data_IF_769026602187
#
_entry.id   IF_769026602187
#
_cell.length_a   1.000
_cell.length_b   1.000
_cell.length_c   1.000
_cell.angle_alpha   90.00
_cell.angle_beta   90.00
_cell.angle_gamma   90.00
#
_symmetry.space_group_name_H-M   'P 1'
#
loop_
_entity.id
_entity.type
_entity.pdbx_description
1 polymer ?
#
# COMPACT_ATOMS: atom_id res chain seq x y z
N UNK A 1 18.36 16.35 -22.95
CA UNK A 1 17.89 17.39 -23.13
C UNK A 1 16.84 17.99 -21.66
N UNK A 2 17.02 16.68 -21.17
CA UNK A 2 15.82 16.27 -19.96
C UNK A 2 16.91 16.59 -17.92
N UNK A 3 18.11 16.89 -18.50
CA UNK A 3 19.12 16.83 -17.48
C UNK A 3 19.12 18.28 -16.44
N UNK A 4 19.17 19.20 -17.63
CA UNK A 4 18.85 20.61 -17.74
C UNK A 4 17.85 21.44 -16.94
N UNK A 5 16.44 21.01 -16.98
CA UNK A 5 15.26 21.25 -16.44
C UNK A 5 15.29 20.38 -15.15
N UNK A 6 15.94 19.10 -14.23
CA UNK A 6 15.81 18.58 -13.10
C UNK A 6 16.63 19.46 -12.37
N UNK A 7 18.12 19.82 -13.01
CA UNK A 7 19.21 20.74 -12.23
C UNK A 7 18.00 22.07 -11.90
N UNK A 8 18.08 22.55 -13.14
CA UNK A 8 17.06 24.04 -12.52
C UNK A 8 15.87 23.98 -11.69
N UNK A 9 15.35 22.81 -11.85
CA UNK A 9 14.11 22.81 -10.59
C UNK A 9 15.00 22.46 -8.81
N UNK A 10 16.14 21.70 -9.02
CA UNK A 10 16.64 21.53 -7.51
C UNK A 10 17.47 22.94 -6.86
N UNK A 11 17.78 23.92 -8.06
CA UNK A 11 18.20 24.80 -7.55
C UNK A 11 17.21 26.27 -6.98
N UNK A 12 16.02 26.06 -7.98
CA UNK A 12 14.82 27.21 -7.60
C UNK A 12 14.52 26.39 -5.92
N UNK A 13 14.19 25.31 -5.80
CA UNK A 13 13.88 25.17 -4.67
C UNK A 13 14.80 25.07 -3.57
N UNK A 14 16.16 25.19 -3.49
CA UNK A 14 17.06 25.56 -2.73
C UNK A 14 17.18 27.02 -2.78
N UNK A 15 16.55 27.67 -3.45
CA UNK A 15 16.43 29.31 -3.80
C UNK A 15 15.67 29.40 -2.65
N UNK A 16 14.21 28.74 -3.03
CA UNK A 16 12.79 28.92 -2.32
C UNK A 16 13.13 28.72 -0.52
N UNK A 17 13.94 27.40 -0.46
CA UNK A 17 14.39 26.98 1.27
C UNK A 17 14.60 28.29 1.67
N UNK A 18 15.70 28.84 1.18
CA UNK A 18 17.11 29.33 1.47
C UNK A 18 16.20 31.18 2.03
N UNK A 19 15.44 31.40 1.44
CA UNK A 19 14.26 32.27 1.73
C UNK A 19 13.22 32.83 3.17
N UNK A 20 13.19 30.97 3.10
CA UNK A 20 11.70 30.97 4.23
C UNK A 20 12.32 31.04 5.51
N UNK A 21 11.36 31.45 6.59
CA UNK A 21 11.53 31.34 7.72
C UNK A 21 12.27 29.96 8.22
N UNK A 22 12.78 29.63 9.68
CA UNK A 22 12.94 28.36 9.81
C UNK A 22 11.97 27.45 10.15
N UNK A 23 10.85 27.89 10.58
CA UNK A 23 9.53 26.56 10.98
C UNK A 23 9.03 26.62 9.43
N UNK A 24 9.24 27.42 8.41
CA UNK A 24 8.27 27.14 7.51
C UNK A 24 9.41 26.25 6.46
N UNK A 25 10.34 26.22 6.41
CA UNK A 25 11.84 25.03 6.16
C UNK A 25 11.05 23.68 6.83
N UNK A 26 10.91 23.50 8.13
CA UNK A 26 10.80 22.33 8.72
C UNK A 26 9.12 21.49 8.12
N UNK A 27 8.33 22.68 7.92
CA UNK A 27 7.32 22.12 7.45
C UNK A 27 7.27 21.88 6.00
N UNK A 28 8.31 22.33 4.84
CA UNK A 28 8.14 21.59 3.64
C UNK A 28 9.13 20.52 3.94
N UNK A 29 10.08 19.83 4.70
CA UNK A 29 10.67 19.03 4.86
C UNK A 29 9.93 17.98 5.22
N UNK A 30 8.98 17.92 6.40
CA UNK A 30 8.17 16.73 6.93
C UNK A 30 6.97 16.82 5.66
N UNK A 31 6.33 17.89 4.50
CA UNK A 31 5.78 17.66 3.94
C UNK A 31 6.62 16.90 2.40
N UNK A 32 7.92 17.07 2.40
CA UNK A 32 8.87 16.33 1.33
C UNK A 32 8.77 14.60 1.65
N UNK A 33 8.76 14.16 3.04
CA UNK A 33 8.61 13.13 3.92
C UNK A 33 7.88 12.39 3.65
N UNK A 34 6.13 13.07 3.86
CA UNK A 34 5.03 12.21 3.44
C UNK A 34 5.19 12.03 2.14
N UNK A 35 5.60 12.88 1.45
CA UNK A 35 5.46 12.76 -0.14
C UNK A 35 6.13 11.17 -0.76
N UNK A 36 7.72 11.56 -0.04
CA UNK A 36 8.60 10.54 0.03
C UNK A 36 8.14 9.19 0.50
N UNK A 37 6.98 8.82 1.59
CA UNK A 37 6.54 7.68 2.60
C UNK A 37 5.42 7.08 1.13
N UNK A 38 4.46 8.21 0.89
CA UNK A 38 3.69 7.84 -0.05
C UNK A 38 3.70 7.19 -1.21
N UNK A 39 4.69 7.68 -1.64
CA UNK A 39 5.31 7.13 -3.51
C UNK A 39 5.87 6.00 -3.02
N UNK A 40 6.35 5.51 -1.97
CA UNK A 40 6.99 4.25 -1.38
C UNK A 40 5.74 2.89 -1.22
N UNK A 41 5.01 3.50 -0.28
CA UNK A 41 3.80 2.74 -0.38
C UNK A 41 2.86 1.96 -1.54
N UNK A 42 2.63 3.34 -2.60
CA UNK A 42 2.02 3.02 -3.57
C UNK A 42 2.91 1.73 -4.27
N UNK A 43 4.46 1.86 -4.86
CA UNK A 43 5.21 0.90 -5.16
C UNK A 43 5.14 -0.08 -4.52
N UNK A 44 5.22 -0.47 -3.45
CA UNK A 44 4.69 -1.44 -2.68
C UNK A 44 3.40 -2.02 -3.09
N UNK A 45 2.36 -1.26 -3.25
CA UNK A 45 1.22 -1.65 -3.07
C UNK A 45 1.21 -2.71 -4.67
N UNK A 46 2.06 -1.70 -5.81
CA UNK A 46 1.54 -2.65 -7.05
C UNK A 46 2.40 -3.40 -7.54
N UNK A 47 3.74 -3.81 -6.43
CA UNK A 47 4.02 -4.78 -6.75
C UNK A 47 3.52 -6.23 -6.15
N UNK A 48 3.06 -5.86 -4.99
CA UNK A 48 2.44 -6.65 -4.08
C UNK A 48 1.19 -7.23 -5.20
N UNK A 49 0.42 -6.49 -5.69
CA UNK A 49 -0.77 -6.49 -6.76
C UNK A 49 -0.19 -7.40 -7.54
N UNK A 50 0.62 -6.64 -8.85
CA UNK A 50 0.87 -7.79 -9.71
C UNK A 50 1.51 -9.18 -9.79
N UNK A 51 2.36 -9.22 -8.54
CA UNK A 51 2.35 -10.92 -8.20
C UNK A 51 0.98 -11.47 -7.66
N UNK A 52 0.31 -11.24 -7.00
CA UNK A 52 -1.09 -11.66 -6.61
C UNK A 52 -2.14 -11.77 -8.53
N UNK A 53 -2.23 -11.34 -9.15
CA UNK A 53 -2.36 -10.91 -10.68
C UNK A 53 -1.68 -12.65 -11.37
N UNK A 54 -0.13 -12.46 -11.21
CA UNK A 54 0.52 -13.40 -11.33
C UNK A 54 0.17 -14.90 -11.13
N UNK A 55 0.06 -15.39 -9.89
CA UNK A 55 -0.31 -16.58 -9.23
C UNK A 55 -1.67 -16.77 -9.70
N UNK A 56 -2.67 -15.79 -9.54
CA UNK A 56 -4.06 -16.35 -9.67
C UNK A 56 -4.54 -16.11 -11.48
N UNK A 57 -3.13 -16.02 -12.42
CA UNK A 57 -3.93 -16.20 -13.41
C UNK A 57 -3.31 -17.63 -13.92
N UNK A 58 -2.40 -18.56 -13.13
CA UNK A 58 -2.64 -19.84 -13.15
C UNK A 58 -3.77 -20.83 -13.36
N UNK A 59 -4.01 -21.78 -14.62
CA UNK A 59 -5.18 -22.25 -14.38
C UNK A 59 -5.51 -23.50 -13.33
N UNK A 60 -4.33 -23.79 -12.71
CA UNK A 60 -4.59 -24.41 -11.14
C UNK A 60 -4.86 -23.74 -10.07
N UNK A 61 -5.04 -22.26 -10.07
CA UNK A 61 -5.47 -21.12 -9.19
C UNK A 61 -6.66 -21.32 -9.03
N UNK A 62 -7.57 -21.06 -9.90
CA UNK A 62 -8.70 -21.14 -10.22
C UNK A 62 -9.60 -22.24 -9.35
N UNK A 63 -9.39 -23.33 -9.83
CA UNK A 63 -9.58 -24.89 -9.24
C UNK A 63 -9.30 -24.62 -8.16
N UNK A 64 -7.80 -24.59 -7.03
CA UNK A 64 -7.92 -24.64 -6.34
C UNK A 64 -8.82 -23.12 -5.24
N UNK A 65 -9.12 -21.84 -5.91
CA UNK A 65 -10.10 -21.31 -5.37
C UNK A 65 -11.57 -21.67 -5.40
N UNK A 66 -11.65 -22.66 -6.62
CA UNK A 66 -13.24 -23.10 -6.69
C UNK A 66 -13.17 -24.33 -5.42
N UNK A 67 -12.79 -25.19 -5.14
CA UNK A 67 -12.33 -25.87 -4.46
C UNK A 67 -12.55 -25.55 -2.59
N UNK A 68 -11.61 -24.45 -2.42
CA UNK A 68 -11.92 -23.51 -1.30
C UNK A 68 -13.32 -22.94 -1.12
N UNK A 69 -13.82 -22.29 -2.24
CA UNK A 69 -15.00 -21.47 -2.01
C UNK A 69 -16.01 -22.80 -1.76
N UNK A 70 -16.19 -24.10 -2.27
CA UNK A 70 -16.85 -25.16 -2.25
C UNK A 70 -16.97 -25.50 -0.68
N UNK A 71 -15.50 -26.10 0.05
CA UNK A 71 -15.61 -26.12 1.07
C UNK A 71 -16.15 -25.62 2.34
N UNK A 72 -15.43 -23.76 2.11
CA UNK A 72 -15.87 -22.72 3.16
C UNK A 72 -17.45 -22.49 3.24
N UNK A 73 -18.28 -23.54 1.65
CA UNK A 73 -19.60 -22.91 2.30
C UNK A 73 -20.02 -24.48 2.75
N UNK A 74 -20.01 -25.65 2.34
CA UNK A 74 -19.73 -27.18 3.20
C UNK A 74 -19.92 -26.50 4.97
N UNK A 75 -19.20 -26.23 5.23
CA UNK A 75 -18.41 -25.60 6.58
C UNK A 75 -19.87 -24.84 7.15
N UNK A 76 -19.77 -23.72 6.48
CA UNK A 76 -20.86 -22.56 6.85
C UNK A 76 -22.01 -23.34 6.87
N UNK A 77 -22.69 -24.31 6.22
CA UNK A 77 -23.67 -25.05 6.03
C UNK A 77 -24.19 -25.69 7.13
N UNK A 78 -22.69 -26.67 7.61
CA UNK A 78 -22.57 -27.55 9.07
C UNK A 78 -22.44 -26.89 9.57
N UNK A 79 -22.37 -25.17 10.07
CA UNK A 79 -22.65 -24.99 11.12
C UNK A 79 -21.01 -24.95 11.69
N UNK A 80 -19.99 -25.72 10.71
CA UNK A 80 -18.50 -25.08 11.74
C UNK A 80 -17.50 -23.73 11.31
N UNK A 81 -18.27 -22.84 11.31
CA UNK A 81 -18.10 -21.39 11.10
C UNK A 81 -17.55 -21.00 12.92
N UNK A 82 -16.04 -20.71 13.02
CA UNK A 82 -15.96 -19.15 13.89
C UNK A 82 -16.46 -17.76 13.85
N UNK A 83 -17.23 -17.15 14.01
CA UNK A 83 -17.46 -16.13 14.14
C UNK A 83 -15.91 -15.24 14.61
N UNK A 84 -15.28 -14.13 14.08
CA UNK A 84 -14.54 -13.01 14.30
C UNK A 84 -15.05 -11.97 14.51
N UNK A 85 -14.35 -11.52 15.75
CA UNK A 85 -14.37 -10.06 15.75
C UNK A 85 -13.27 -9.09 15.59
N UNK A 86 -13.17 -7.69 15.50
CA UNK A 86 -11.95 -7.18 15.70
C UNK A 86 -11.76 -6.31 16.57
N UNK A 87 -10.81 -6.71 17.60
CA UNK A 87 -10.47 -6.13 18.86
C UNK A 87 -10.18 -4.59 18.92
N UNK A 88 -10.20 -3.75 20.46
CA UNK A 88 -10.07 -2.62 19.87
C UNK A 88 -8.76 -2.28 19.46
N UNK A 89 -7.69 -2.84 19.60
CA UNK A 89 -6.51 -2.75 18.57
C UNK A 89 -6.37 -3.10 17.60
N UNK A 90 -7.47 -3.54 16.69
CA UNK A 90 -7.34 -3.47 15.37
C UNK A 90 -6.81 -5.29 15.44
N UNK A 91 -6.88 -6.28 15.94
CA UNK A 91 -6.51 -7.37 15.99
C UNK A 91 -7.66 -8.31 15.51
N UNK A 92 -7.87 -9.74 14.82
CA UNK A 92 -8.74 -10.50 14.89
C UNK A 92 -8.87 -11.42 16.01
N UNK A 93 -9.81 -11.79 16.53
CA UNK A 93 -9.99 -12.40 17.95
C UNK A 93 -11.77 -13.53 17.64
N UNK A 94 -11.88 -14.61 18.01
CA UNK A 94 -13.09 -15.40 17.69
C UNK A 94 -13.93 -14.26 18.71
N UNK A 95 -14.79 -14.34 17.94
CA UNK A 95 -16.62 -13.33 18.84
C UNK A 95 -16.68 -13.85 19.70
#
# INVERSE_FOLDING_TARGET
>A
MELSTLQAYEDAIVTIMRRLPGERQRELFDFAQFLESRTTDKAKSSEHDAKWEQLLAKPESSQVLENMVREAREEYRTGHITAITITDDGRLSPA
#
